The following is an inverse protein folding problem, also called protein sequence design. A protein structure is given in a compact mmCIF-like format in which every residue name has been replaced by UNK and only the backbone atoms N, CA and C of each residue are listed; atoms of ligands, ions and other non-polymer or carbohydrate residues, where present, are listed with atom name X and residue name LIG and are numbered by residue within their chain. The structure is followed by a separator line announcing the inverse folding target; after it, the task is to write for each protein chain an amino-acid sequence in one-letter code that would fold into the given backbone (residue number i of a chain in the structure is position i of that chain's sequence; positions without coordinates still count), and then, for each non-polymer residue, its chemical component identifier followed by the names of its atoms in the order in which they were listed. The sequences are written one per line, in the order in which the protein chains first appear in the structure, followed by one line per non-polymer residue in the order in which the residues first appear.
data_IF_720834532967
#
_entry.id   IF_720834532967
#
_cell.length_a   1.000
_cell.length_b   1.000
_cell.length_c   1.000
_cell.angle_alpha   90.00
_cell.angle_beta   90.00
_cell.angle_gamma   90.00
#
_symmetry.space_group_name_H-M   'P 1'
#
loop_
_entity.id
_entity.type
_entity.pdbx_description
1 polymer ?
#
# COMPACT_ATOMS: atom_id res chain seq x y z
N UNK A 1 -28.40 -17.70 -15.08
CA UNK A 1 -28.28 -18.36 -15.82
C UNK A 1 -27.40 -16.78 -16.60
N UNK A 2 -25.68 -17.21 -17.04
CA UNK A 2 -24.83 -16.54 -17.43
C UNK A 2 -25.41 -15.50 -18.37
N UNK A 3 -25.03 -14.53 -18.80
CA UNK A 3 -25.49 -13.78 -19.35
C UNK A 3 -24.67 -13.87 -20.68
N UNK A 4 -24.89 -14.07 -21.59
CA UNK A 4 -23.76 -14.38 -22.98
C UNK A 4 -23.13 -13.02 -23.36
N UNK A 5 -22.08 -12.91 -23.05
CA UNK A 5 -21.30 -11.79 -23.37
C UNK A 5 -21.40 -11.78 -24.98
N UNK A 6 -22.18 -10.97 -25.27
CA UNK A 6 -21.90 -10.12 -26.41
C UNK A 6 -20.84 -8.79 -26.62
N UNK A 7 -20.47 -9.20 -27.98
CA UNK A 7 -19.23 -8.02 -28.10
C UNK A 7 -19.34 -7.08 -28.10
N UNK A 8 -18.53 -7.35 -26.51
CA UNK A 8 -18.65 -5.36 -26.14
C UNK A 8 -17.37 -4.43 -26.69
N UNK A 9 -18.04 -3.42 -26.67
CA UNK A 9 -16.98 -2.49 -27.13
C UNK A 9 -15.70 -2.09 -26.40
N UNK A 10 -14.50 -1.94 -26.80
CA UNK A 10 -12.88 -2.37 -26.31
C UNK A 10 -13.22 -1.54 -25.11
N UNK A 11 -13.80 -0.33 -24.67
CA UNK A 11 -13.64 0.28 -23.46
C UNK A 11 -15.29 -0.36 -22.34
N UNK A 12 -15.72 -1.15 -22.52
CA UNK A 12 -16.54 -1.60 -22.08
C UNK A 12 -16.97 -2.51 -21.49
N UNK A 13 -15.51 -3.39 -22.20
CA UNK A 13 -15.63 -4.97 -21.68
C UNK A 13 -15.59 -5.68 -20.58
N UNK A 14 -14.86 -4.54 -19.56
CA UNK A 14 -14.68 -4.71 -17.57
C UNK A 14 -15.77 -4.93 -17.30
N UNK A 15 -16.92 -4.08 -17.59
CA UNK A 15 -18.75 -3.86 -16.98
C UNK A 15 -18.99 -5.89 -17.63
N UNK A 16 -18.65 -6.00 -18.48
CA UNK A 16 -19.23 -7.73 -18.51
C UNK A 16 -18.84 -8.61 -17.55
N UNK A 17 -17.54 -8.58 -16.91
CA UNK A 17 -17.01 -9.64 -15.80
C UNK A 17 -16.77 -9.11 -14.60
N UNK A 18 -16.95 -7.64 -13.96
CA UNK A 18 -16.77 -6.86 -12.70
C UNK A 18 -18.01 -6.18 -12.79
N UNK A 19 -18.07 -5.98 -10.98
CA UNK A 19 -19.23 -6.19 -10.16
C UNK A 19 -20.69 -6.52 -10.72
N UNK A 20 -20.90 -7.27 -11.42
CA UNK A 20 -22.21 -7.73 -11.87
C UNK A 20 -23.05 -7.96 -10.59
N UNK A 21 -24.26 -7.40 -10.21
CA UNK A 21 -25.23 -7.56 -9.18
C UNK A 21 -25.34 -9.34 -8.28
N UNK A 22 -24.91 -10.30 -9.77
CA UNK A 22 -25.32 -11.92 -9.43
C UNK A 22 -23.88 -12.31 -8.57
N UNK A 23 -22.99 -11.72 -8.60
CA UNK A 23 -21.67 -11.76 -7.93
C UNK A 23 -22.09 -11.53 -5.91
N UNK A 24 -22.77 -10.69 -5.80
CA UNK A 24 -23.39 -10.47 -4.77
C UNK A 24 -24.19 -11.80 -3.99
N UNK A 25 -25.29 -12.17 -4.72
CA UNK A 25 -25.98 -13.60 -4.75
C UNK A 25 -25.08 -14.71 -4.07
N UNK A 26 -23.81 -14.90 -5.39
CA UNK A 26 -22.52 -16.23 -4.81
C UNK A 26 -22.40 -15.71 -3.95
N UNK A 27 -21.80 -14.23 -3.38
CA UNK A 27 -20.79 -14.23 -2.48
C UNK A 27 -21.81 -14.59 -0.96
N UNK A 28 -22.99 -14.46 -0.99
CA UNK A 28 -23.81 -14.30 0.74
C UNK A 28 -24.52 -16.41 0.45
N UNK A 29 -24.64 -16.84 -0.99
CA UNK A 29 -24.90 -18.16 -0.64
C UNK A 29 -23.36 -19.07 -0.07
N UNK A 30 -22.05 -18.88 -0.95
CA UNK A 30 -20.68 -18.92 -0.28
C UNK A 30 -20.45 -18.80 1.22
N UNK A 31 -20.95 -17.59 1.48
CA UNK A 31 -20.87 -17.27 2.94
C UNK A 31 -22.11 -18.03 3.73
N UNK A 32 -23.08 -18.18 3.63
CA UNK A 32 -24.05 -19.33 4.30
C UNK A 32 -23.96 -20.39 4.54
N UNK A 33 -23.08 -20.69 3.14
CA UNK A 33 -23.05 -22.52 3.01
C UNK A 33 -21.57 -23.09 3.76
N UNK A 34 -20.58 -21.72 3.97
CA UNK A 34 -19.52 -22.21 4.48
C UNK A 34 -18.93 -21.65 6.36
N UNK A 35 -18.92 -20.33 5.63
CA UNK A 35 -17.98 -19.70 7.29
C UNK A 35 -19.09 -18.84 8.08
N UNK A 36 -20.44 -18.32 7.03
CA UNK A 36 -21.41 -17.60 7.75
C UNK A 36 -22.22 -17.44 9.17
N UNK A 37 -21.70 -19.12 9.88
CA UNK A 37 -22.01 -18.85 11.41
C UNK A 37 -21.07 -18.75 12.25
N UNK A 38 -19.80 -18.56 11.60
CA UNK A 38 -18.66 -18.12 12.83
C UNK A 38 -17.94 -17.37 12.74
N UNK A 39 -17.79 -16.24 13.34
CA UNK A 39 -17.47 -15.16 13.17
C UNK A 39 -15.63 -14.85 13.30
N UNK A 40 -15.24 -16.37 13.76
CA UNK A 40 -13.60 -16.20 13.78
C UNK A 40 -13.25 -16.56 12.09
N UNK A 41 -14.27 -16.63 11.29
CA UNK A 41 -13.59 -16.53 9.98
C UNK A 41 -13.30 -14.77 9.42
N UNK A 42 -12.07 -15.13 8.22
CA UNK A 42 -12.07 -13.45 8.01
C UNK A 42 -11.40 -13.79 6.55
N UNK A 43 -12.34 -13.33 5.86
CA UNK A 43 -12.37 -13.27 4.40
C UNK A 43 -12.42 -11.84 3.50
N UNK A 44 -11.78 -12.33 2.89
CA UNK A 44 -10.84 -10.93 1.87
C UNK A 44 -10.96 -10.93 0.37
N UNK A 45 -11.48 -9.92 -0.44
CA UNK A 45 -11.88 -10.39 -1.75
C UNK A 45 -10.91 -9.58 -2.37
N UNK A 46 -10.59 -9.67 -3.83
CA UNK A 46 -9.16 -8.76 -4.04
C UNK A 46 -9.92 -7.96 -5.44
N UNK A 47 -10.06 -6.93 -5.06
CA UNK A 47 -11.41 -5.91 -6.36
C UNK A 47 -10.36 -4.91 -7.41
N UNK A 48 -9.63 -5.50 -7.93
CA UNK A 48 -8.65 -4.73 -8.91
C UNK A 48 -9.28 -3.31 -9.46
N UNK A 49 -10.54 -3.17 -9.75
CA UNK A 49 -11.25 -2.32 -10.71
C UNK A 49 -13.07 -1.48 -9.80
N UNK A 50 -13.26 -2.16 -9.19
CA UNK A 50 -14.23 -1.97 -8.36
C UNK A 50 -14.35 -0.50 -7.63
N UNK A 51 -15.95 0.03 -7.81
CA UNK A 51 -16.41 1.66 -7.37
C UNK A 51 -16.29 0.94 -5.46
N UNK A 52 -15.85 2.26 -5.12
CA UNK A 52 -16.79 2.15 -3.23
C UNK A 52 -18.19 1.51 -3.14
N UNK A 53 -18.89 1.95 -3.94
CA UNK A 53 -20.36 1.45 -3.75
C UNK A 53 -19.71 -0.09 -3.73
N UNK A 54 -19.55 -0.55 -4.88
CA UNK A 54 -19.46 -2.11 -5.06
C UNK A 54 -18.33 -2.68 -3.42
N UNK A 55 -17.31 -1.61 -3.10
CA UNK A 55 -16.66 -2.34 -2.14
C UNK A 55 -17.16 -2.26 -0.67
N UNK A 56 -18.15 -0.75 -0.82
CA UNK A 56 -18.81 -0.89 0.46
C UNK A 56 -20.26 -2.07 0.80
N UNK A 57 -20.43 -2.70 -0.61
CA UNK A 57 -21.50 -3.88 -0.73
C UNK A 57 -21.42 -4.91 -0.45
N UNK A 58 -19.73 -5.17 -0.51
CA UNK A 58 -19.09 -6.42 -0.45
C UNK A 58 -18.37 -6.63 1.05
N UNK A 59 -18.31 -5.60 1.79
CA UNK A 59 -17.41 -5.75 2.55
C UNK A 59 -18.15 -4.81 4.24
N UNK A 60 -19.59 -4.84 3.95
CA UNK A 60 -20.24 -3.80 5.07
C UNK A 60 -20.79 -5.03 6.01
N UNK A 61 -20.59 -5.25 6.81
CA UNK A 61 -21.02 -6.57 7.97
C UNK A 61 -22.40 -6.99 7.61
N UNK A 62 -23.53 -6.12 7.60
CA UNK A 62 -24.80 -6.60 7.45
C UNK A 62 -25.02 -7.34 6.12
N UNK A 63 -24.18 -7.38 5.21
CA UNK A 63 -24.22 -7.90 4.03
C UNK A 63 -23.74 -9.63 4.10
N UNK A 64 -23.44 -9.78 4.86
CA UNK A 64 -23.22 -10.98 4.74
C UNK A 64 -22.29 -12.11 3.71
N UNK A 65 -21.47 -10.84 3.10
CA UNK A 65 -20.31 -11.41 2.13
C UNK A 65 -18.96 -11.45 2.21
N UNK A 66 -18.40 -10.71 2.16
CA UNK A 66 -16.60 -10.92 2.42
C UNK A 66 -16.36 -9.90 4.29
N UNK A 67 -15.43 -10.07 4.75
CA UNK A 67 -14.70 -9.33 5.81
C UNK A 67 -14.08 -7.91 5.26
N UNK A 68 -13.33 -8.27 4.15
CA UNK A 68 -13.14 -7.14 3.40
C UNK A 68 -12.53 -6.70 1.75
N UNK A 69 -12.27 -5.82 1.56
CA UNK A 69 -11.72 -5.94 -0.30
C UNK A 69 -10.30 -4.81 0.07
N UNK A 70 -9.39 -5.27 -0.60
CA UNK A 70 -8.95 -4.99 -1.44
C UNK A 70 -9.11 -3.89 -2.86
N UNK A 71 -8.42 -3.06 -3.10
CA UNK A 71 -8.31 -2.40 -4.18
C UNK A 71 -7.31 -1.93 -4.84
N UNK A 72 -6.96 -1.77 -5.80
CA UNK A 72 -5.87 -0.94 -6.64
C UNK A 72 -5.70 0.05 -6.93
N UNK A 73 -6.54 0.91 -6.36
CA UNK A 73 -6.28 2.37 -7.23
C UNK A 73 -5.04 3.33 -6.99
N UNK A 74 -4.69 3.29 -5.75
CA UNK A 74 -3.39 3.95 -5.13
C UNK A 74 -2.14 3.49 -6.20
N UNK A 75 -2.15 2.21 -6.54
CA UNK A 75 -1.52 1.68 -6.77
C UNK A 75 -1.11 1.87 -8.57
N UNK A 76 -1.80 3.01 -9.22
CA UNK A 76 -1.55 3.65 -11.04
C UNK A 76 -1.61 4.78 -10.81
N UNK A 77 -1.53 5.18 -9.72
CA UNK A 77 -1.38 6.72 -9.66
C UNK A 77 0.61 7.26 -10.07
N UNK A 78 1.26 6.20 -10.75
CA UNK A 78 2.51 6.47 -11.57
C UNK A 78 2.50 5.78 -13.15
N UNK A 79 1.37 5.60 -13.19
CA UNK A 79 1.03 5.12 -14.50
C UNK A 79 0.79 6.48 -15.05
N UNK A 80 1.25 6.10 -17.07
CA UNK A 80 0.95 7.38 -17.59
C UNK A 80 -0.11 7.19 -18.42
N UNK A 81 -1.13 7.86 -18.87
CA UNK A 81 -2.39 7.50 -19.23
C UNK A 81 -3.12 6.47 -19.14
N UNK A 82 -2.83 6.21 -18.12
CA UNK A 82 -3.45 4.76 -18.04
C UNK A 82 -2.23 3.41 -18.08
N UNK A 83 -1.17 3.67 -18.36
CA UNK A 83 -0.14 2.63 -19.20
C UNK A 83 0.97 2.23 -18.34
N UNK A 84 0.70 0.76 -17.81
CA UNK A 84 1.66 0.63 -16.32
C UNK A 84 3.08 0.84 -17.13
N UNK A 85 3.56 0.87 -17.89
CA UNK A 85 4.53 0.68 -18.86
C UNK A 85 5.54 1.84 -19.44
N UNK A 86 5.82 2.63 -17.91
CA UNK A 86 6.33 3.94 -18.10
C UNK A 86 7.41 4.43 -17.63
N UNK A 87 8.12 5.03 -17.14
CA UNK A 87 8.88 5.80 -16.17
C UNK A 87 8.49 7.11 -15.85
N UNK A 88 7.40 7.60 -14.47
CA UNK A 88 6.44 8.59 -14.64
C UNK A 88 6.58 9.03 -12.92
N UNK A 89 6.64 9.76 -12.76
CA UNK A 89 6.72 10.32 -10.92
C UNK A 89 5.13 10.19 -10.56
N UNK A 90 5.40 9.64 -9.22
CA UNK A 90 3.76 9.36 -9.03
C UNK A 90 3.26 10.24 -8.82
N UNK A 91 1.65 10.44 -9.09
CA UNK A 91 0.91 11.45 -8.82
C UNK A 91 0.63 11.56 -7.19
N UNK A 92 1.25 12.53 -6.40
CA UNK A 92 0.56 12.81 -5.07
C UNK A 92 -0.66 13.31 -5.09
N UNK A 93 -1.47 14.25 -5.58
CA UNK A 93 -2.38 14.83 -5.45
C UNK A 93 -3.59 13.44 -5.56
N UNK A 94 -2.85 13.15 -6.54
CA UNK A 94 -4.38 12.00 -7.28
C UNK A 94 -4.23 10.54 -5.97
N UNK A 95 -2.98 10.11 -5.23
CA UNK A 95 -2.82 9.27 -3.99
C UNK A 95 -3.16 9.58 -2.75
N UNK A 96 -3.40 10.92 -2.89
CA UNK A 96 -3.81 11.77 -1.51
C UNK A 96 -5.40 11.85 -1.89
N UNK A 97 -6.16 11.98 -2.97
CA UNK A 97 -7.52 12.21 -3.06
C UNK A 97 -8.05 10.85 -2.90
N UNK A 98 -7.48 9.66 -3.77
CA UNK A 98 -7.44 8.78 -3.80
C UNK A 98 -7.91 7.73 -2.23
N UNK A 99 -6.95 7.79 -1.28
CA UNK A 99 -6.58 7.76 -0.02
C UNK A 99 -7.60 8.58 0.67
N UNK A 100 -8.23 9.97 0.94
CA UNK A 100 -9.19 10.38 1.26
C UNK A 100 -10.35 10.10 1.22
N UNK A 101 -10.62 9.60 -0.25
CA UNK A 101 -12.01 9.28 -0.71
C UNK A 101 -12.19 8.31 -0.22
N UNK A 102 -11.55 7.08 -0.49
CA UNK A 102 -11.95 5.78 0.07
C UNK A 102 -11.87 5.80 1.46
N UNK A 103 -11.25 6.20 2.22
CA UNK A 103 -10.64 6.11 3.94
C UNK A 103 -12.46 6.69 4.30
N UNK A 104 -12.63 8.16 3.85
CA UNK A 104 -14.00 8.82 3.87
C UNK A 104 -14.80 8.14 3.67
N UNK A 105 -15.43 7.61 2.57
CA UNK A 105 -16.15 6.45 2.20
C UNK A 105 -17.07 5.38 2.68
N UNK A 106 -15.70 4.65 3.17
CA UNK A 106 -15.67 3.28 3.74
C UNK A 106 -15.88 3.87 4.73
N UNK A 107 -15.44 4.84 5.61
CA UNK A 107 -15.82 5.11 7.11
C UNK A 107 -17.02 5.42 7.02
N UNK A 108 -17.96 6.39 6.36
CA UNK A 108 -19.03 6.45 6.67
C UNK A 108 -20.14 5.86 6.37
N UNK A 109 -19.81 4.66 5.55
CA UNK A 109 -20.98 3.76 5.14
C UNK A 109 -20.45 2.43 5.31
N UNK A 110 -20.04 2.26 6.55
CA UNK A 110 -19.80 1.18 6.67
C UNK A 110 -19.13 -0.13 6.05
N UNK A 111 -18.55 0.07 5.30
CA UNK A 111 -17.30 -0.76 4.21
C UNK A 111 -16.28 -0.50 5.17
N UNK A 112 -15.51 -1.70 4.95
CA UNK A 112 -14.30 -2.63 5.16
C UNK A 112 -12.85 -2.89 4.25
N UNK A 113 -11.86 -1.54 3.91
CA UNK A 113 -10.45 -2.11 3.20
C UNK A 113 -9.85 -2.73 3.79
N UNK A 114 -9.60 -3.60 2.66
CA UNK A 114 -7.78 -4.32 3.28
C UNK A 114 -6.73 -3.43 2.92
N UNK A 115 -5.97 -2.99 3.55
CA UNK A 115 -4.71 -1.88 3.13
C UNK A 115 -3.31 -2.37 2.99
N UNK A 116 -2.81 -1.85 1.99
CA UNK A 116 -1.77 -2.37 1.36
C UNK A 116 -0.86 -1.56 0.55
N UNK A 117 0.68 -1.70 0.79
CA UNK A 117 1.64 -0.75 0.17
C UNK A 117 2.25 -1.85 -0.77
N UNK A 118 2.42 -3.55 -1.06
CA UNK A 118 3.09 -4.36 -1.31
C UNK A 118 2.43 -5.48 -1.88
N UNK A 119 2.60 -5.97 -3.01
CA UNK A 119 1.83 -7.58 -3.06
C UNK A 119 2.64 -7.95 -4.13
N UNK A 120 2.03 -9.40 -4.52
CA UNK A 120 3.28 -10.23 -5.64
C UNK A 120 2.88 -9.72 -6.62
N UNK A 121 2.00 -8.29 -7.16
CA UNK A 121 2.07 -7.93 -8.18
C UNK A 121 2.38 -6.68 -9.16
N UNK A 122 2.74 -5.82 -8.26
CA UNK A 122 3.67 -4.64 -7.55
C UNK A 122 4.88 -4.70 -7.45
N UNK A 123 5.83 -3.73 -8.43
CA UNK A 123 7.52 -3.50 -7.45
C UNK A 123 7.51 -2.86 -6.35
N UNK A 124 8.49 -2.98 -5.66
CA UNK A 124 8.45 -3.00 -4.15
C UNK A 124 8.19 -1.02 -4.12
N UNK A 125 7.04 -0.98 -3.10
CA UNK A 125 6.72 0.87 -3.21
C UNK A 125 8.01 1.48 -2.72
N UNK A 126 9.15 0.95 -1.87
CA UNK A 126 9.60 1.55 -1.60
C UNK A 126 10.63 2.50 -3.01
N UNK A 127 10.75 1.29 -3.77
CA UNK A 127 11.25 2.20 -5.23
C UNK A 127 10.70 2.74 -5.80
N UNK A 128 9.27 2.59 -5.27
CA UNK A 128 8.45 3.65 -6.45
C UNK A 128 7.73 4.82 -5.45
N UNK A 129 8.15 5.02 -4.97
CA UNK A 129 7.66 6.17 -3.71
C UNK A 129 8.62 6.83 -3.42
N UNK A 130 9.55 6.46 -2.67
CA UNK A 130 10.72 7.11 -1.75
C UNK A 130 12.09 6.95 -2.41
N UNK A 131 12.91 7.23 -1.80
CA UNK A 131 14.57 8.14 -2.68
C UNK A 131 14.89 6.96 -1.89
N UNK A 132 14.94 5.61 -1.94
CA UNK A 132 15.45 4.70 -1.07
C UNK A 132 17.31 4.84 -0.74
N UNK A 133 17.47 5.68 -1.73
CA UNK A 133 19.27 5.94 -1.85
C UNK A 133 19.43 6.69 -0.12
N UNK A 134 18.71 7.92 0.24
CA UNK A 134 18.77 8.47 0.87
C UNK A 134 18.50 8.65 1.92
N UNK A 135 17.01 7.80 2.00
CA UNK A 135 15.96 8.25 2.70
C UNK A 135 15.04 6.24 3.00
N UNK A 136 15.87 5.47 3.06
CA UNK A 136 15.08 3.90 2.62
C UNK A 136 13.96 3.88 4.17
N UNK A 137 14.87 3.89 5.32
CA UNK A 137 14.62 3.98 6.49
C UNK A 137 13.04 4.52 6.83
N UNK A 138 13.17 6.57 6.67
CA UNK A 138 12.27 7.28 7.20
C UNK A 138 11.04 6.59 6.64
N UNK A 139 11.14 6.49 4.80
CA UNK A 139 10.44 6.54 3.70
C UNK A 139 9.32 4.91 4.33
N UNK A 140 10.22 3.96 4.32
CA UNK A 140 9.51 2.55 4.61
C UNK A 140 8.84 2.76 5.88
N UNK A 141 9.21 3.45 6.78
CA UNK A 141 8.45 3.73 8.22
C UNK A 141 7.06 5.17 8.42
N UNK A 142 7.24 5.57 7.75
CA UNK A 142 6.00 6.68 6.78
C UNK A 142 5.19 5.60 5.80
N UNK A 143 5.25 5.37 5.03
CA UNK A 143 4.60 4.11 4.40
C UNK A 143 3.88 3.80 5.27
N UNK A 144 4.07 2.69 6.26
CA UNK A 144 3.35 1.98 7.50
C UNK A 144 2.90 2.57 7.83
N UNK A 145 3.14 3.66 8.39
CA UNK A 145 2.08 4.66 9.42
C UNK A 145 0.82 5.05 8.58
N UNK A 146 1.13 5.48 7.45
CA UNK A 146 -0.01 5.71 6.63
C UNK A 146 -0.97 4.89 6.52
N UNK A 147 -0.69 3.75 6.10
CA UNK A 147 -1.63 2.88 5.99
C UNK A 147 -1.97 1.91 8.02
N UNK A 148 -1.11 1.82 8.67
CA UNK A 148 -1.30 1.35 9.74
C UNK A 148 -2.49 2.27 10.79
N UNK A 149 -1.90 3.27 10.50
CA UNK A 149 -2.95 4.60 11.51
C UNK A 149 -4.03 4.50 11.05
N UNK A 150 -4.31 4.13 9.68
CA UNK A 150 -5.71 4.59 9.12
C UNK A 150 -6.58 3.41 9.53
N UNK A 151 -7.93 3.54 8.91
CA UNK A 151 -9.12 2.82 8.97
C UNK A 151 -9.33 1.77 8.03
N UNK A 152 -8.92 0.43 8.56
CA UNK A 152 -8.87 -1.07 7.40
C UNK A 152 -8.05 -1.76 8.49
N UNK A 153 -7.72 -3.03 7.60
CA UNK A 153 -7.16 -3.97 8.25
C UNK A 153 -5.73 -3.54 7.24
N UNK A 154 -4.41 -3.41 8.13
CA UNK A 154 -2.96 -3.41 7.27
C UNK A 154 -2.56 -4.96 7.09
N UNK A 155 -2.25 -4.86 5.88
CA UNK A 155 -1.55 -6.33 5.53
C UNK A 155 -0.15 -6.00 4.87
N UNK A 156 0.69 -6.75 5.78
CA UNK A 156 2.18 -6.72 5.60
C UNK A 156 2.65 -7.55 3.94
N UNK A 157 3.76 -7.19 4.00
CA UNK A 157 3.73 -8.14 2.39
C UNK A 157 5.51 -8.19 2.90
N UNK A 158 5.66 -9.95 2.93
CA UNK A 158 7.04 -10.42 2.84
C UNK A 158 8.31 -9.39 2.71
N UNK A 159 9.02 -9.28 3.52
CA UNK A 159 10.16 -8.16 3.68
C UNK A 159 9.78 -6.78 3.18
N UNK A 160 8.64 -6.22 3.27
CA UNK A 160 8.60 -4.94 3.47
C UNK A 160 9.06 -4.32 5.21
N UNK A 161 9.00 -5.28 5.94
CA UNK A 161 8.86 -5.00 7.32
C UNK A 161 10.72 -5.07 7.79
N UNK A 162 11.51 -5.38 6.77
CA UNK A 162 12.51 -4.98 6.71
C UNK A 162 13.32 -3.87 5.73
N UNK A 163 12.42 -3.72 4.95
CA UNK A 163 12.71 -2.64 3.92
C UNK A 163 13.28 -3.26 2.53
N UNK A 164 13.05 -4.30 2.39
CA UNK A 164 13.34 -4.99 1.26
C UNK A 164 12.93 -3.53 -0.30
N UNK A 165 14.06 -3.91 -1.27
CA UNK A 165 13.92 -3.01 -1.98
C UNK A 165 14.17 -4.09 -3.69
N UNK A 166 13.60 -3.27 -4.94
CA UNK A 166 14.21 -3.69 -5.85
C UNK A 166 14.93 -5.02 -6.33
N UNK A 167 15.26 -5.91 -7.10
CA UNK A 167 16.48 -6.40 -6.91
C UNK A 167 17.06 -6.14 -7.52
N UNK A 168 17.12 -5.09 -8.31
CA UNK A 168 18.34 -4.48 -9.25
C UNK A 168 19.05 -5.63 -10.60
N UNK A 169 18.43 -6.22 -11.27
CA UNK A 169 18.84 -7.36 -12.27
C UNK A 169 19.42 -6.32 -13.35
N UNK A 170 20.64 -7.13 -14.21
CA UNK A 170 21.21 -6.91 -14.99
C UNK A 170 20.63 -6.95 -16.60
N UNK A 171 19.40 -7.93 -16.72
CA UNK A 171 19.57 -8.30 -17.88
C UNK A 171 17.84 -8.77 -17.57
N UNK A 172 17.12 -9.35 -19.26
CA UNK A 172 16.01 -9.19 -19.09
C UNK A 172 16.15 -10.64 -19.17
N UNK A 173 16.91 -11.53 -19.23
CA UNK A 173 17.12 -13.31 -18.44
C UNK A 173 16.90 -13.38 -17.66
N UNK A 174 16.99 -12.34 -16.19
CA UNK A 174 16.91 -12.48 -14.75
C UNK A 174 14.95 -12.46 -14.53
N UNK A 175 14.30 -11.88 -15.60
CA UNK A 175 12.82 -11.97 -15.59
C UNK A 175 12.48 -13.19 -16.37
N UNK A 176 11.03 -13.66 -15.45
CA UNK A 176 10.15 -15.12 -15.82
C UNK A 176 9.02 -14.60 -15.82
N UNK A 177 8.75 -13.49 -15.48
CA UNK A 177 7.39 -13.35 -15.76
C UNK A 177 7.33 -12.70 -17.31
N UNK A 178 6.08 -13.62 -18.08
CA UNK A 178 5.03 -13.40 -19.07
C UNK A 178 4.98 -11.87 -19.56
N UNK A 179 4.52 -11.45 -18.01
CA UNK A 179 3.99 -10.11 -18.80
C UNK A 179 5.22 -8.94 -18.62
N UNK A 180 6.41 -9.37 -18.05
CA UNK A 180 7.53 -8.34 -18.54
C UNK A 180 7.79 -8.67 -19.74
N UNK A 181 8.06 -9.98 -20.16
CA UNK A 181 8.87 -10.59 -21.25
C UNK A 181 8.16 -10.03 -22.80
N UNK A 182 6.79 -10.32 -22.43
CA UNK A 182 5.73 -9.41 -23.11
C UNK A 182 5.60 -7.56 -23.80
N UNK A 183 5.62 -7.10 -22.28
CA UNK A 183 5.90 -5.71 -22.16
C UNK A 183 7.27 -5.14 -22.82
N UNK A 184 8.47 -6.18 -22.62
CA UNK A 184 9.66 -5.83 -23.33
C UNK A 184 9.62 -5.85 -24.74
N UNK A 185 9.44 -6.99 -25.42
CA UNK A 185 8.99 -6.78 -26.86
C UNK A 185 8.35 -5.62 -27.68
N UNK A 186 6.46 -5.85 -26.78
CA UNK A 186 6.13 -4.40 -27.34
C UNK A 186 7.13 -3.39 -27.07
N UNK A 187 7.66 -2.88 -25.78
CA UNK A 187 8.25 -1.00 -25.56
C UNK A 187 9.53 -1.80 -27.23
N UNK A 188 9.99 -2.58 -27.67
CA UNK A 188 11.00 -2.62 -28.48
C UNK A 188 10.27 -2.34 -29.81
N UNK A 189 8.70 -2.79 -30.02
CA UNK A 189 8.18 -2.34 -31.31
C UNK A 189 7.80 -1.11 -31.19
N UNK A 190 7.74 -0.56 -30.42
CA UNK A 190 7.30 0.97 -30.38
C UNK A 190 8.23 1.91 -30.65
N UNK A 191 9.59 1.46 -30.63
CA UNK A 191 10.69 2.03 -30.98
C UNK A 191 11.62 2.52 -29.86
N UNK A 192 11.34 1.66 -28.46
CA UNK A 192 12.19 2.39 -27.40
C UNK A 192 13.92 1.69 -27.51
N UNK A 193 14.74 1.90 -27.45
CA UNK A 193 15.83 1.18 -27.33
C UNK A 193 15.99 -0.27 -26.70
N UNK A 194 16.81 -0.95 -26.92
CA UNK A 194 16.80 -2.21 -25.95
C UNK A 194 17.21 -1.54 -23.99
N UNK A 195 17.91 -0.91 -24.03
CA UNK A 195 18.00 -0.28 -22.86
C UNK A 195 17.43 0.95 -21.88
N UNK A 196 16.38 1.50 -23.09
CA UNK A 196 15.12 1.99 -22.30
C UNK A 196 13.72 0.88 -22.14
N UNK A 197 13.35 0.37 -22.92
CA UNK A 197 12.49 -0.89 -22.90
C UNK A 197 13.32 -1.35 -21.73
N UNK A 198 14.06 -2.01 -21.53
CA UNK A 198 15.07 -2.46 -20.38
C UNK A 198 14.66 -1.87 -18.63
N UNK A 199 14.90 -0.92 -18.79
CA UNK A 199 14.85 -0.27 -17.84
C UNK A 199 13.42 0.24 -17.12
N UNK A 200 12.22 0.43 -18.17
CA UNK A 200 11.12 0.12 -17.71
C UNK A 200 10.42 -0.90 -17.54
N UNK A 201 11.19 -1.97 -17.97
CA UNK A 201 11.05 -3.64 -17.17
C UNK A 201 11.33 -3.84 -16.06
N UNK A 202 12.71 -3.32 -15.54
CA UNK A 202 13.47 -2.99 -13.94
C UNK A 202 12.54 -2.10 -13.44
N UNK A 203 11.73 -0.82 -13.71
CA UNK A 203 11.19 -0.49 -13.05
C UNK A 203 9.51 -1.09 -12.18
N UNK A 204 9.43 -1.32 -13.41
CA UNK A 204 7.86 -1.60 -13.30
C UNK A 204 7.21 -3.55 -13.07
N UNK A 205 8.16 -4.12 -13.54
CA UNK A 205 8.26 -5.65 -13.23
C UNK A 205 7.44 -6.30 -11.92
N UNK A 206 6.54 -7.34 -12.10
CA UNK A 206 6.01 -8.01 -11.35
C UNK A 206 7.68 -9.04 -10.01
N UNK A 207 7.95 -9.29 -11.11
CA UNK A 207 9.38 -9.99 -10.28
C UNK A 207 10.35 -9.21 -9.07
N UNK A 208 9.97 -7.72 -9.14
CA UNK A 208 10.54 -7.32 -8.04
C UNK A 208 10.25 -7.55 -6.73
N UNK A 209 9.06 -7.65 -6.53
CA UNK A 209 8.35 -8.30 -5.45
C UNK A 209 8.36 -9.72 -5.11
N UNK A 210 8.93 -10.82 -5.90
CA UNK A 210 8.34 -11.84 -6.28
C UNK A 210 9.95 -12.63 -5.84
N UNK A 211 11.17 -11.78 -5.60
CA UNK A 211 12.51 -12.51 -5.47
C UNK A 211 12.18 -13.15 -3.97
N UNK A 212 13.47 -14.27 -3.52
CA UNK A 212 13.62 -14.78 -2.43
C UNK A 212 13.51 -14.15 -1.16
N UNK A 213 12.86 -14.37 0.29
CA UNK A 213 13.19 -13.08 1.43
C UNK A 213 14.40 -13.48 1.75
N UNK A 214 14.99 -12.25 1.87
CA UNK A 214 16.32 -12.29 2.65
C UNK A 214 16.54 -12.39 3.72
N UNK A 215 16.83 -13.52 4.06
CA UNK A 215 17.15 -13.80 5.21
C UNK A 215 18.70 -13.54 6.17
N UNK A 216 19.53 -14.03 5.15
CA UNK A 216 20.83 -13.45 5.73
C UNK A 216 22.17 -12.83 4.86
N UNK A 217 23.22 -12.98 4.79
CA UNK A 217 23.93 -12.44 3.77
C UNK A 217 24.41 -13.65 3.20
N UNK A 218 24.08 -14.64 2.98
CA UNK A 218 24.92 -16.24 2.88
C UNK A 218 24.40 -16.47 1.23
N UNK A 219 25.04 -17.67 0.65
CA UNK A 219 23.99 -17.85 -0.76
C UNK A 219 22.45 -18.03 -0.90
N UNK A 220 21.94 -17.29 -2.09
CA UNK A 220 20.44 -17.30 -2.04
C UNK A 220 19.89 -16.47 -1.48
N UNK A 221 20.79 -15.50 -0.14
CA UNK A 221 20.21 -15.09 0.54
C UNK A 221 19.93 -15.69 1.67
N UNK A 222 20.43 -16.93 2.04
CA UNK A 222 19.75 -18.20 3.13
C UNK A 222 18.18 -18.39 2.85
N UNK A 223 17.34 -18.07 1.70
CA UNK A 223 16.71 -18.73 1.41
C UNK A 223 16.28 -20.11 1.11
N UNK A 224 17.16 -20.93 0.22
CA UNK A 224 17.54 -21.80 -0.27
C UNK A 224 19.05 -22.37 -0.50
N UNK A 225 19.06 -23.75 -0.41
CA UNK A 225 20.54 -24.28 -0.89
C UNK A 225 20.49 -25.02 -1.88
N UNK A 226 19.20 -24.94 -3.07
CA UNK A 226 18.69 -25.05 -4.24
C UNK A 226 18.87 -23.68 -5.24
N UNK A 227 18.79 -23.90 -6.37
CA UNK A 227 18.59 -22.55 -7.58
C UNK A 227 16.82 -22.10 -6.59
N UNK A 228 16.66 -21.03 -6.40
CA UNK A 228 15.28 -20.47 -6.30
C UNK A 228 15.11 -20.55 -7.75
N UNK A 229 13.73 -19.88 -7.65
CA UNK A 229 12.66 -19.97 -9.18
C UNK A 229 13.49 -18.37 -9.50
N UNK A 230 13.56 -17.25 -8.88
CA UNK A 230 14.22 -15.88 -8.71
C UNK A 230 15.23 -15.97 -8.37
N UNK A 231 16.53 -15.42 -8.79
CA UNK A 231 17.37 -15.20 -7.85
C UNK A 231 16.86 -13.97 -7.14
N UNK A 232 17.40 -13.72 -5.77
CA UNK A 232 17.84 -13.08 -4.85
C UNK A 232 18.09 -11.28 -5.27
N UNK A 233 17.82 -10.52 -4.84
CA UNK A 233 17.67 -8.62 -5.11
C UNK A 233 19.44 -8.77 -4.58
N UNK A 234 20.06 -7.88 -5.28
CA UNK A 234 21.57 -7.81 -5.03
C UNK A 234 21.47 -6.96 -3.65
N UNK A 235 20.63 -6.67 -3.37
CA UNK A 235 20.84 -5.83 -1.70
C UNK A 235 20.90 -6.86 -0.62
N UNK A 236 20.68 -8.27 -1.11
CA UNK A 236 20.63 -9.11 0.15
C UNK A 236 21.45 -9.52 1.51
N UNK A 237 22.84 -9.01 0.94
CA UNK A 237 23.89 -8.48 1.96
C UNK A 237 23.83 -7.83 2.80
N UNK A 238 23.34 -6.58 2.73
CA UNK A 238 23.00 -5.35 3.59
C UNK A 238 21.57 -4.99 4.18
N UNK A 239 20.86 -5.60 4.19
CA UNK A 239 18.76 -5.61 3.05
C UNK A 239 18.66 -7.25 3.94
N UNK A 240 18.75 -7.59 4.77
CA UNK A 240 18.21 -8.69 5.28
C UNK A 240 18.07 -8.74 6.83
N UNK A 241 17.09 -10.17 7.47
CA UNK A 241 16.68 -10.12 8.22
C UNK A 241 17.50 -10.38 9.26
N UNK A 242 18.49 -10.62 9.43
CA UNK A 242 19.68 -11.33 10.31
C UNK A 242 20.14 -9.46 10.77
N UNK A 243 20.22 -8.57 9.88
CA UNK A 243 20.95 -7.12 9.86
C UNK A 243 19.86 -6.08 10.26
N UNK A 244 18.44 -6.35 9.79
CA UNK A 244 17.53 -5.75 10.51
C UNK A 244 16.57 -5.95 10.91
N UNK A 245 16.92 -6.81 11.72
CA UNK A 245 15.63 -7.31 12.74
C UNK A 245 15.71 -6.56 14.17
N UNK A 246 16.67 -6.31 14.55
CA UNK A 246 16.93 -4.84 15.64
C UNK A 246 17.09 -3.77 14.97
N UNK A 247 16.95 -3.74 13.37
CA UNK A 247 16.80 -2.01 12.78
C UNK A 247 15.87 -1.01 13.07
N UNK A 248 15.48 0.08 12.35
CA UNK A 248 14.47 1.06 12.86
C UNK A 248 13.39 0.90 12.29
N UNK A 249 12.85 0.09 10.97
CA UNK A 249 11.92 -0.43 10.11
C UNK A 249 11.28 -1.25 10.59
N UNK A 250 12.05 -2.68 11.42
CA UNK A 250 11.43 -3.69 11.94
C UNK A 250 10.69 -3.37 13.38
N UNK A 251 11.49 -2.47 13.87
CA UNK A 251 10.71 -2.13 15.55
C UNK A 251 9.91 -0.95 15.31
N UNK A 252 9.82 -0.09 13.96
CA UNK A 252 8.07 0.79 13.79
C UNK A 252 7.49 -0.18 13.61
N UNK A 253 7.34 -1.19 12.80
CA UNK A 253 6.68 -2.12 12.68
C UNK A 253 6.07 -2.86 13.75
N UNK A 254 6.35 -3.23 14.58
CA UNK A 254 6.27 -3.85 15.43
C UNK A 254 5.14 -2.98 16.76
N UNK A 255 5.84 -1.78 16.62
CA UNK A 255 5.26 -0.23 17.40
C UNK A 255 3.73 -0.30 17.01
N UNK A 256 3.60 -0.22 15.46
CA UNK A 256 2.49 -0.15 14.93
C UNK A 256 1.30 -1.20 15.26
N UNK A 257 2.25 -2.59 15.16
CA UNK A 257 1.28 -3.28 15.65
C UNK A 257 0.79 -3.71 16.72
N UNK A 258 1.47 -3.14 17.59
CA UNK A 258 0.96 -2.89 19.22
C UNK A 258 0.18 -1.31 19.18
N UNK A 259 0.55 -0.69 18.83
CA UNK A 259 -0.54 0.60 18.90
C UNK A 259 -1.97 0.17 18.79
N UNK A 260 -2.12 -0.62 17.33
CA UNK A 260 -3.36 -0.96 16.82
C UNK A 260 -4.02 -1.73 17.36
N UNK A 261 -3.40 -3.02 18.18
CA UNK A 261 -3.81 -3.70 18.99
C UNK A 261 -4.30 -3.02 20.31
N UNK A 262 -3.85 -1.81 21.09
CA UNK A 262 -4.11 -1.60 22.80
C UNK A 262 -4.85 -0.29 21.80
N UNK A 263 -4.78 0.54 20.78
CA UNK A 263 -5.70 1.57 20.87
C UNK A 263 -6.94 1.52 20.10
N UNK A 264 -8.30 1.26 20.74
CA UNK A 264 -9.23 1.48 19.43
C UNK A 264 -9.51 2.62 18.97
N UNK A 265 -8.92 3.21 19.12
CA UNK A 265 -9.16 4.54 17.77
C UNK A 265 -8.40 4.30 16.86
N UNK A 266 -7.58 3.70 16.86
CA UNK A 266 -6.65 2.86 15.65
C UNK A 266 -7.54 1.85 14.44
N UNK A 267 -7.81 1.15 15.46
CA UNK A 267 -8.51 0.31 14.64
C UNK A 267 -10.44 0.15 14.35
N UNK A 268 -10.77 1.18 14.94
CA UNK A 268 -12.43 1.59 15.29
C UNK A 268 -12.35 2.67 14.87
N UNK A 269 -11.85 3.59 15.35
CA UNK A 269 -12.36 4.77 14.73
C UNK A 269 -12.24 5.46 13.61
N UNK A 270 -13.54 6.66 13.16
CA UNK A 270 -13.87 7.13 12.28
C UNK A 270 -13.03 7.51 11.26
N UNK A 271 -13.17 7.73 9.61
CA UNK A 271 -11.90 8.48 9.14
C UNK A 271 -12.39 9.96 8.69
N UNK A 272 -11.19 10.62 8.99
CA UNK A 272 -11.37 12.70 7.87
C UNK A 272 -9.95 12.81 7.53
N UNK A 273 -10.46 13.20 6.19
CA UNK A 273 -9.04 14.16 5.68
C UNK A 273 -8.74 14.95 6.56
N UNK A 274 -7.37 15.97 6.46
CA UNK A 274 -6.89 16.65 6.80
C UNK A 274 -6.04 17.24 6.21
N UNK A 275 -5.98 18.10 5.63
CA UNK A 275 -4.39 19.36 5.42
C UNK A 275 -4.64 19.01 3.49
N UNK A 276 -6.26 18.87 2.98
CA UNK A 276 -6.34 18.12 1.41
C UNK A 276 -5.71 19.59 0.65
N UNK A 277 -5.02 20.45 0.89
CA UNK A 277 -4.55 21.28 -0.27
C UNK A 277 -2.98 21.03 -0.02
N UNK A 278 -2.58 20.42 1.10
CA UNK A 278 -0.71 20.18 1.10
C UNK A 278 -0.73 19.52 0.42
N UNK A 279 0.89 19.84 -0.55
CA UNK A 279 1.02 19.56 -1.94
C UNK A 279 2.45 18.29 -1.80
N UNK A 280 2.40 18.39 -0.29
CA UNK A 280 3.69 17.05 0.81
C UNK A 280 3.01 16.21 1.18
N UNK A 281 2.09 16.55 2.01
CA UNK A 281 1.97 15.69 3.07
C UNK A 281 0.19 15.55 3.42
N UNK A 282 0.28 14.16 3.11
CA UNK A 282 -0.86 13.42 3.58
C UNK A 282 -1.26 13.17 4.58
N UNK A 283 -1.99 13.86 5.18
CA UNK A 283 -3.12 13.84 7.11
C UNK A 283 -4.43 13.30 6.87
N UNK A 284 -4.67 12.98 7.99
CA UNK A 284 -6.05 12.51 8.54
C UNK A 284 -6.20 12.10 10.08
N UNK A 285 -7.52 12.84 10.01
CA UNK A 285 -7.76 12.22 11.73
C UNK A 285 -8.61 10.88 11.83
N UNK A 286 -8.53 10.49 12.98
CA UNK A 286 -9.24 9.01 13.55
C UNK A 286 -9.94 9.61 14.76
N UNK A 287 -11.26 9.46 14.87
CA UNK A 287 -11.94 10.14 15.92
C UNK A 287 -13.13 8.65 16.54
N UNK A 288 -12.53 9.22 17.90
CA UNK A 288 -13.43 7.94 18.44
C UNK A 288 -13.51 8.12 20.10
N UNK A 289 -15.12 8.25 20.59
CA UNK A 289 -15.57 8.34 22.11
C UNK A 289 -14.87 9.66 22.60
N UNK A 290 -14.73 10.47 21.90
CA UNK A 290 -14.25 11.91 22.04
C UNK A 290 -12.73 12.07 22.04
N UNK A 291 -11.81 10.98 21.61
CA UNK A 291 -10.48 11.29 20.96
C UNK A 291 -10.60 11.77 19.55
N UNK A 292 -9.26 12.21 19.65
CA UNK A 292 -8.98 12.52 18.38
C UNK A 292 -7.37 12.18 17.90
N UNK A 293 -7.28 11.51 16.56
CA UNK A 293 -5.78 11.38 16.15
C UNK A 293 -5.11 11.83 15.19
N UNK A 294 -4.22 13.37 14.91
CA UNK A 294 -4.12 13.51 13.62
C UNK A 294 -2.66 12.40 13.23
N UNK A 295 -2.69 11.88 11.82
CA UNK A 295 -1.52 11.62 11.34
C UNK A 295 -1.37 12.54 10.70
N UNK A 296 0.01 12.58 10.31
CA UNK A 296 0.95 13.71 9.65
C UNK A 296 2.16 12.91 8.55
N UNK A 297 1.82 12.60 6.94
CA UNK A 297 3.06 11.95 6.82
C UNK A 297 3.30 12.96 5.28
N UNK A 298 4.87 13.25 5.36
CA UNK A 298 5.18 13.54 4.51
C UNK A 298 6.03 12.82 3.67
N UNK A 299 5.43 12.93 2.34
CA UNK A 299 5.75 11.75 1.27
C UNK A 299 7.20 12.13 0.66
N UNK A 300 7.35 13.11 0.52
CA UNK A 300 8.91 13.46 -0.09
C UNK A 300 10.54 13.91 0.81
N UNK A 301 11.45 13.99 0.12
CA UNK A 301 12.88 13.92 0.64
C UNK A 301 13.14 15.48 0.85
N UNK A 302 12.39 16.36 1.08
CA UNK A 302 11.98 17.83 1.95
C UNK A 302 11.25 17.64 2.70
N UNK A 303 11.83 18.96 3.64
CA UNK A 303 11.11 19.33 4.80
C UNK A 303 9.65 20.34 3.90
N UNK A 304 8.72 19.78 5.17
CA UNK A 304 7.32 20.68 4.91
C UNK A 304 6.70 20.95 6.13
N UNK A 305 6.28 22.26 5.68
CA UNK A 305 5.58 22.73 7.16
C UNK A 305 4.04 23.00 6.93
N UNK A 306 3.15 22.53 8.00
CA UNK A 306 2.14 22.22 8.43
C UNK A 306 1.63 22.84 9.93
N UNK A 307 0.46 23.40 9.44
CA UNK A 307 -0.39 24.30 10.28
C UNK A 307 -1.01 23.29 11.02
N UNK A 308 -1.10 23.20 12.45
CA UNK A 308 -2.10 22.37 13.51
C UNK A 308 -2.98 23.55 14.64
N UNK A 309 -3.93 22.82 15.05
CA UNK A 309 -4.93 23.25 15.49
C UNK A 309 -4.14 23.67 16.76
N UNK A 310 -4.96 24.24 17.76
CA UNK A 310 -4.43 24.70 18.97
C UNK A 310 -4.75 23.11 20.20
N UNK A 311 -5.75 23.07 19.63
CA UNK A 311 -5.98 20.98 20.29
C UNK A 311 -4.75 20.27 20.34
N UNK A 312 -4.42 19.99 18.78
CA UNK A 312 -3.15 19.35 18.56
C UNK A 312 -1.89 19.72 19.17
N UNK A 313 -1.74 21.17 19.49
CA UNK A 313 -0.35 21.78 19.91
C UNK A 313 -0.10 21.61 20.92
N UNK A 314 -1.30 20.90 21.92
CA UNK A 314 -2.10 20.74 23.48
C UNK A 314 -1.73 18.77 23.58
N UNK A 315 -1.74 18.49 22.29
CA UNK A 315 -1.79 16.45 22.34
C UNK A 315 -0.48 16.46 22.85
N UNK A 316 -0.29 14.88 22.57
CA UNK A 316 0.30 13.85 22.77
C UNK A 316 1.77 13.23 21.47
N UNK A 317 2.28 13.49 21.78
CA UNK A 317 3.18 12.62 19.86
C UNK A 317 2.92 11.03 20.51
N UNK A 318 1.87 10.68 19.81
CA UNK A 318 2.08 8.88 19.73
C UNK A 318 2.79 8.35 19.11
N UNK A 319 3.28 8.54 18.39
CA UNK A 319 4.49 7.87 17.00
C UNK A 319 5.18 8.79 16.33
N UNK A 320 6.28 8.48 16.49
CA UNK A 320 7.14 9.32 14.84
C UNK A 320 7.92 8.35 14.60
N UNK A 321 8.43 8.74 13.37
CA UNK A 321 9.66 7.77 12.94
C UNK A 321 11.12 8.95 13.17
N UNK A 322 10.95 10.01 13.53
CA UNK A 322 12.43 10.35 13.95
C UNK A 322 12.18 11.17 15.69
N UNK A 323 13.27 11.32 16.15
CA UNK A 323 12.70 11.71 17.70
C UNK A 323 12.77 12.66 18.26
N UNK A 324 12.86 14.07 18.02
CA UNK A 324 12.61 15.44 17.73
C UNK A 324 11.19 15.80 17.30
N UNK A 325 9.47 15.74 17.70
CA UNK A 325 9.00 15.77 16.74
C UNK A 325 8.46 17.15 18.34
N UNK A 326 8.39 18.35 17.92
CA UNK A 326 7.95 19.48 18.65
C UNK A 326 6.67 20.21 17.98
N UNK A 327 5.45 20.24 18.73
CA UNK A 327 4.23 20.84 18.63
C UNK A 327 3.92 21.90 18.83
N UNK A 328 3.94 22.95 17.97
CA UNK A 328 3.99 23.93 18.04
C UNK A 328 2.64 24.71 16.85
N UNK A 329 2.22 25.78 16.75
CA UNK A 329 1.05 26.34 15.39
C UNK A 329 1.76 25.62 13.79
N UNK A 330 2.46 26.20 13.40
CA UNK A 330 3.71 25.48 12.99
C UNK A 330 4.64 24.28 13.36
N UNK A 331 3.83 23.18 12.32
CA UNK A 331 4.83 21.93 12.37
C UNK A 331 6.24 21.34 11.52
N UNK A 332 7.27 21.42 11.47
CA UNK A 332 8.28 21.19 10.70
C UNK A 332 7.99 20.20 9.99
N UNK A 333 7.89 19.15 9.39
CA UNK A 333 8.52 17.55 9.09
C UNK A 333 9.31 17.68 8.11
N UNK A 334 10.24 17.06 9.31
CA UNK A 334 11.71 16.70 8.15
C UNK A 334 11.12 15.78 7.01
N UNK A 335 11.58 15.02 5.92
CA UNK A 335 11.71 14.36 4.66
C UNK A 335 11.31 12.93 5.06
N UNK A 336 10.36 12.68 4.62
CA UNK A 336 9.77 11.08 5.08
C UNK A 336 9.10 11.37 6.59
N UNK A 337 9.00 12.03 6.75
CA UNK A 337 8.37 11.78 8.82
C UNK A 337 7.09 11.30 8.63
N UNK A 338 6.62 10.96 9.69
CA UNK A 338 5.15 10.18 10.33
C UNK A 338 5.47 11.12 11.37
N UNK A 339 3.92 11.24 11.90
CA UNK A 339 3.90 12.11 13.23
C UNK A 339 2.76 11.76 13.37
N UNK A 340 2.14 11.67 14.40
CA UNK A 340 0.49 11.03 14.97
C UNK A 340 0.53 11.67 16.52
N UNK A 341 -0.47 12.00 16.81
CA UNK A 341 -0.74 13.25 17.59
C UNK A 341 -2.06 13.11 18.42
N UNK A 342 -2.24 12.42 19.55
CA UNK A 342 -3.09 12.20 20.26
C UNK A 342 -3.77 13.32 21.29
N UNK A 343 -4.95 13.66 20.84
CA UNK A 343 -5.48 14.95 22.26
C UNK A 343 -6.68 13.57 22.58
N UNK A 344 -7.55 14.45 24.03
CA UNK A 344 -8.77 13.66 24.00
C UNK A 344 -9.63 14.16 23.84
#
# INVERSE_FOLDING_TARGET
KDEVLVDCPENEGKLAYTDKPIVHDYLRMMNEATFGSDDSFMTVGEMSSTTIDNCVLYSAPERHELSMAFNFHHLKVDYEDGQKWTITPFDFEELKRLYHTWGKEMSERGGWSALFWNNHDQPRALNRFVDIKNFRNEGATMLAASIHLSRGTPYIYMGEEIGMIDPDYDSMSDYVDVESINAYQMLLDQGHSPEQAFKIIQAKSRDNSRTPMQWDASENAGFSTGTPWLKAGKSYKDINVENEIDGPIFKFYKELIRLRKEMPIISEGSYQPALEDSQQVYAFERHLDGQKLLVLNNFYGSEAEVEITAEYQSGRVLLSNYDDAELAEKVSLKPYQTLAILVK
#
